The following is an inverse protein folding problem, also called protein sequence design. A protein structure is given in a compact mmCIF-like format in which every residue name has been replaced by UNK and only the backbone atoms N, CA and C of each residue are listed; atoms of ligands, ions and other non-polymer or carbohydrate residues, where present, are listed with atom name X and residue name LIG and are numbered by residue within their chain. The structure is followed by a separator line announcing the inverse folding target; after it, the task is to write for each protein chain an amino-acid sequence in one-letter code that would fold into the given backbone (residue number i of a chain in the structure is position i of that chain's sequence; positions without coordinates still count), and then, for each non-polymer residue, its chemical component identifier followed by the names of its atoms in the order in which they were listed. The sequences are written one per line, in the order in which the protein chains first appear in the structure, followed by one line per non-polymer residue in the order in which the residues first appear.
data_IF_145760955034
#
_entry.id   IF_145760955034
#
_cell.length_a   1.000
_cell.length_b   1.000
_cell.length_c   1.000
_cell.angle_alpha   90.00
_cell.angle_beta   90.00
_cell.angle_gamma   90.00
#
_symmetry.space_group_name_H-M   'P 1'
#
loop_
_entity.id
_entity.type
_entity.pdbx_description
1 polymer ?
#
# COMPACT_ATOMS: atom_id res chain seq x y z
N UNK A 1 20.88 -5.18 -22.53
CA UNK A 1 20.47 -3.75 -23.09
C UNK A 1 19.06 -3.62 -23.03
N UNK A 2 17.95 -4.47 -23.41
CA UNK A 2 16.78 -4.67 -23.45
C UNK A 2 16.10 -4.80 -21.73
N UNK A 3 16.82 -5.40 -20.74
CA UNK A 3 16.67 -5.85 -19.38
C UNK A 3 17.03 -4.16 -18.62
N UNK A 4 17.95 -3.46 -19.39
CA UNK A 4 18.40 -2.16 -18.59
C UNK A 4 17.33 -1.22 -18.65
N UNK A 5 17.20 -0.97 -20.14
CA UNK A 5 15.89 -0.11 -20.16
C UNK A 5 14.29 -0.16 -19.98
N UNK A 6 13.78 -1.53 -19.89
CA UNK A 6 12.74 -1.59 -19.10
C UNK A 6 12.90 -1.36 -17.44
N UNK A 7 13.86 -1.54 -16.43
CA UNK A 7 14.54 -1.34 -15.35
C UNK A 7 14.81 0.01 -14.95
N UNK A 8 15.13 0.83 -16.19
CA UNK A 8 14.91 1.98 -15.60
C UNK A 8 13.79 3.03 -16.30
N UNK A 9 13.09 2.33 -17.11
CA UNK A 9 11.33 3.03 -17.70
C UNK A 9 10.63 3.14 -16.03
N UNK A 10 10.80 1.53 -15.43
CA UNK A 10 9.74 1.42 -14.71
C UNK A 10 10.34 2.02 -13.16
N UNK A 11 11.49 2.30 -13.00
CA UNK A 11 11.95 2.85 -11.73
C UNK A 11 11.43 4.56 -11.92
N UNK A 12 11.68 5.22 -13.19
CA UNK A 12 11.44 6.56 -13.61
C UNK A 12 10.07 6.51 -13.25
N UNK A 13 9.11 5.58 -13.87
CA UNK A 13 7.37 5.69 -13.58
C UNK A 13 7.51 5.45 -12.16
N UNK A 14 8.15 4.53 -11.29
CA UNK A 14 7.32 4.81 -9.98
C UNK A 14 7.98 5.77 -9.08
N UNK A 15 8.82 6.68 -9.71
CA UNK A 15 9.49 7.40 -8.92
C UNK A 15 8.80 9.09 -9.17
N UNK A 16 8.37 8.47 -10.81
CA UNK A 16 7.48 9.96 -10.57
C UNK A 16 5.92 10.24 -9.85
N UNK A 17 5.68 8.25 -10.08
CA UNK A 17 4.36 8.58 -9.40
C UNK A 17 4.42 9.13 -8.02
N UNK A 18 5.63 8.25 -6.98
CA UNK A 18 5.52 8.54 -5.52
C UNK A 18 5.56 10.09 -5.52
N UNK A 19 6.57 10.67 -6.19
CA UNK A 19 6.74 12.28 -6.36
C UNK A 19 5.25 12.60 -6.42
N UNK A 20 4.79 12.27 -6.86
CA UNK A 20 3.13 13.25 -7.07
C UNK A 20 2.39 13.09 -6.46
N UNK A 21 2.37 11.62 -5.79
CA UNK A 21 1.29 10.99 -4.87
C UNK A 21 2.12 11.59 -3.75
N UNK A 22 3.61 12.30 -2.97
CA UNK A 22 4.03 13.10 -1.97
C UNK A 22 3.19 14.40 -2.08
N UNK A 23 3.68 15.15 -3.18
CA UNK A 23 2.77 16.36 -3.19
C UNK A 23 1.50 16.24 -3.08
N UNK A 24 0.64 15.29 -3.95
CA UNK A 24 -0.67 15.49 -3.25
C UNK A 24 -1.14 15.44 -1.98
N UNK A 25 -0.24 14.31 -1.11
CA UNK A 25 -0.77 14.12 0.13
C UNK A 25 -0.38 14.99 1.61
N UNK A 26 0.56 16.40 0.54
CA UNK A 26 1.16 17.47 1.12
C UNK A 26 0.33 18.44 1.06
N UNK A 27 -0.38 18.76 -0.03
CA UNK A 27 -1.53 19.78 -1.14
C UNK A 27 -2.98 19.51 -0.26
N UNK A 28 -3.20 18.03 0.21
CA UNK A 28 -5.02 17.86 0.51
C UNK A 28 -4.52 17.77 2.38
N UNK A 29 -3.37 18.14 3.21
CA UNK A 29 -3.07 17.91 4.50
C UNK A 29 -3.05 16.81 4.78
N UNK A 30 -3.45 15.51 4.11
CA UNK A 30 -3.15 14.38 4.79
C UNK A 30 -2.09 13.97 5.83
N UNK A 31 -2.20 13.84 6.99
CA UNK A 31 -1.44 13.61 8.10
C UNK A 31 -0.51 12.77 8.49
N UNK A 32 -0.37 11.75 6.77
CA UNK A 32 0.26 10.48 7.19
C UNK A 32 1.35 10.15 5.95
N UNK A 33 2.41 9.63 6.68
CA UNK A 33 3.41 9.43 5.39
C UNK A 33 2.54 8.39 4.51
N UNK A 34 3.55 8.18 3.21
CA UNK A 34 3.40 6.99 2.45
C UNK A 34 3.08 5.42 2.84
N UNK A 35 4.14 5.31 3.49
CA UNK A 35 4.45 4.14 4.43
C UNK A 35 2.70 3.37 5.18
N UNK A 36 2.85 5.07 6.12
CA UNK A 36 1.69 4.80 6.57
C UNK A 36 0.25 4.26 5.95
N UNK A 37 0.36 5.29 4.80
CA UNK A 37 -1.40 4.48 3.85
C UNK A 37 -1.09 3.34 3.51
N UNK A 38 0.14 3.06 3.30
CA UNK A 38 -0.04 1.64 2.58
C UNK A 38 -0.56 0.43 3.99
N UNK A 39 -0.07 0.85 5.07
CA UNK A 39 -0.40 -0.48 6.31
C UNK A 39 -2.01 -0.10 6.82
N UNK A 40 -2.66 1.21 6.69
CA UNK A 40 -4.13 1.84 6.95
C UNK A 40 -4.69 1.03 5.57
N UNK A 41 -4.35 1.32 4.50
CA UNK A 41 -5.08 0.25 3.26
C UNK A 41 -5.30 -1.93 3.83
N UNK A 42 -4.08 -1.90 4.55
CA UNK A 42 -3.74 -3.42 4.36
C UNK A 42 -5.01 -3.71 5.84
N UNK A 43 -5.07 -2.93 7.17
CA UNK A 43 -5.87 -2.46 8.02
C UNK A 43 -7.41 -3.09 7.50
N UNK A 44 -8.05 -2.01 6.51
CA UNK A 44 -8.81 -1.96 5.42
C UNK A 44 -9.23 -3.17 5.25
N UNK A 45 -8.52 -3.38 3.86
CA UNK A 45 -8.94 -4.53 3.08
C UNK A 45 -8.90 -5.90 3.89
N UNK A 46 -8.27 -6.11 4.86
CA UNK A 46 -8.50 -7.48 5.96
C UNK A 46 -8.98 -7.00 7.28
N UNK A 47 -10.54 -7.27 7.29
CA UNK A 47 -10.61 -7.08 8.77
C UNK A 47 -10.39 -7.86 9.68
N UNK A 48 -10.67 -7.74 11.11
CA UNK A 48 -10.18 -8.64 12.27
C UNK A 48 -8.65 -8.57 12.09
N UNK A 49 -7.69 -8.19 11.16
CA UNK A 49 -6.25 -8.67 11.43
C UNK A 49 -5.70 -8.30 12.58
N UNK A 50 -5.05 -9.62 12.63
CA UNK A 50 -3.50 -8.77 13.64
C UNK A 50 -2.33 -7.88 13.47
N UNK A 51 -1.96 -7.58 14.07
CA UNK A 51 -0.19 -6.90 13.31
C UNK A 51 0.46 -7.99 12.67
N UNK A 52 0.39 -8.98 13.15
CA UNK A 52 1.38 -10.33 12.57
C UNK A 52 0.53 -11.01 11.32
N UNK A 53 -0.64 -10.93 11.23
CA UNK A 53 -1.50 -11.23 9.96
C UNK A 53 -1.14 -10.07 8.98
N UNK A 54 -1.06 -9.00 9.43
CA UNK A 54 -0.88 -7.33 8.02
C UNK A 54 0.33 -7.51 7.90
N UNK A 55 1.59 -8.28 8.91
CA UNK A 55 2.75 -8.06 8.67
C UNK A 55 3.01 -8.78 7.36
N UNK A 56 2.20 -10.17 7.35
CA UNK A 56 3.02 -10.98 6.48
C UNK A 56 1.91 -10.77 5.69
N UNK A 57 0.53 -10.61 5.57
CA UNK A 57 0.21 -10.52 4.30
C UNK A 57 0.38 -9.39 3.19
N UNK A 58 1.01 -8.24 3.94
CA UNK A 58 1.71 -7.34 3.16
C UNK A 58 3.14 -7.63 2.91
N UNK A 59 3.96 -8.54 2.94
CA UNK A 59 5.26 -8.87 2.75
C UNK A 59 6.09 -7.62 3.28
N UNK A 60 5.79 -6.98 4.53
CA UNK A 60 6.45 -6.20 5.43
C UNK A 60 7.39 -6.58 6.50
N UNK A 61 8.47 -6.31 6.95
CA UNK A 61 8.98 -6.07 8.17
C UNK A 61 7.67 -6.10 9.63
N UNK A 62 8.52 -6.89 10.68
CA UNK A 62 7.16 -7.33 11.43
C UNK A 62 7.50 -6.02 12.16
N UNK A 63 8.71 -5.45 12.70
CA UNK A 63 9.75 -4.56 13.62
C UNK A 63 8.43 -3.34 12.76
N UNK A 64 8.70 -2.76 11.69
CA UNK A 64 8.34 -1.59 10.81
C UNK A 64 6.75 -1.63 10.94
N UNK A 65 6.00 -2.78 10.86
CA UNK A 65 4.39 -2.60 10.69
C UNK A 65 3.88 -2.78 11.99
N UNK A 66 4.71 -2.98 13.32
CA UNK A 66 4.57 -2.72 14.57
C UNK A 66 4.18 -1.30 14.78
N UNK A 67 5.66 -0.65 14.66
CA UNK A 67 5.39 0.96 14.78
C UNK A 67 4.33 1.31 14.18
N UNK A 68 4.56 1.61 12.73
CA UNK A 68 3.59 1.71 12.09
C UNK A 68 2.11 2.16 12.69
N UNK A 69 1.66 0.45 12.90
CA UNK A 69 0.65 0.50 13.40
C UNK A 69 -0.04 1.00 14.62
N UNK A 70 1.49 1.12 15.88
CA UNK A 70 1.11 2.37 16.75
C UNK A 70 1.08 3.78 16.77
N UNK A 71 2.08 4.30 15.33
CA UNK A 71 1.55 5.06 15.12
C UNK A 71 0.04 5.87 14.57
N UNK A 72 -0.49 4.84 13.57
CA UNK A 72 -2.16 4.82 13.35
C UNK A 72 -3.02 5.05 14.67
N UNK A 73 -2.86 4.10 15.33
CA UNK A 73 -3.64 4.13 16.73
C UNK A 73 -3.43 5.42 17.35
N UNK A 74 -2.01 5.68 17.64
CA UNK A 74 -1.95 7.16 18.25
C UNK A 74 -2.36 7.91 17.65
N UNK A 75 -2.98 8.05 16.16
CA UNK A 75 -3.54 9.07 15.66
C UNK A 75 -4.99 8.78 15.33
N UNK A 76 -5.24 8.14 15.88
CA UNK A 76 -6.70 8.05 16.39
C UNK A 76 -7.13 7.16 15.27
N UNK A 77 -6.74 6.73 14.16
CA UNK A 77 -7.15 6.20 13.19
C UNK A 77 -7.40 4.32 12.61
N UNK A 78 -6.92 3.90 13.83
CA UNK A 78 -7.20 2.42 13.90
C UNK A 78 -7.57 2.23 15.49
N UNK A 79 -8.43 1.40 15.69
CA UNK A 79 -8.55 0.63 17.27
C UNK A 79 -8.03 -0.30 17.08
N UNK A 80 -7.57 -0.72 18.32
CA UNK A 80 -7.13 -2.66 18.87
C UNK A 80 -8.18 -2.73 19.91
N UNK A 81 -8.89 -3.89 19.51
CA UNK A 81 -10.24 -4.92 19.95
C UNK A 81 -9.31 -6.13 20.61
N UNK A 82 -9.91 -6.56 21.71
CA UNK A 82 -8.84 -7.95 22.37
C UNK A 82 -9.57 -9.07 21.76
N UNK A 83 -8.55 -10.31 21.11
CA UNK A 83 -9.01 -11.16 20.17
C UNK A 83 -9.33 -12.27 21.63
N UNK A 84 -10.95 -13.11 21.24
CA UNK A 84 -11.61 -13.82 22.32
C UNK A 84 -10.61 -15.02 22.02
N UNK A 85 -10.17 -15.41 21.00
CA UNK A 85 -9.55 -16.32 20.88
C UNK A 85 -8.00 -16.35 21.01
N UNK A 86 -7.34 -15.28 21.36
CA UNK A 86 -5.75 -15.70 21.73
C UNK A 86 -5.55 -14.24 22.50
N UNK A 87 -5.49 -14.22 23.66
CA UNK A 87 -5.34 -12.73 24.42
C UNK A 87 -4.19 -11.99 24.44
N UNK A 88 -2.60 -12.99 23.93
CA UNK A 88 -1.57 -12.41 23.36
C UNK A 88 -1.64 -11.59 21.61
N UNK A 89 -2.87 -11.50 20.98
CA UNK A 89 -2.99 -10.62 20.28
C UNK A 89 -4.18 -10.15 20.64
N UNK A 90 -4.44 -8.85 19.19
CA UNK A 90 -5.39 -7.65 19.35
C UNK A 90 -5.60 -7.84 17.77
N UNK A 91 -6.97 -7.55 17.41
CA UNK A 91 -7.68 -7.19 16.32
C UNK A 91 -7.51 -5.64 15.88
N UNK A 92 -7.41 -4.99 14.55
CA UNK A 92 -6.96 -4.07 14.35
C UNK A 92 -8.27 -3.87 13.50
N UNK A 93 -9.41 -2.59 13.52
CA UNK A 93 -10.11 -1.88 12.85
C UNK A 93 -10.16 -0.41 12.65
N UNK A 94 -10.53 -0.07 11.02
CA UNK A 94 -10.48 1.55 11.10
C UNK A 94 -11.10 1.89 11.98
N UNK A 95 -11.00 3.46 12.59
CA UNK A 95 -12.00 4.30 13.13
C UNK A 95 -12.42 4.65 11.77
N UNK A 96 -13.48 5.90 12.06
CA UNK A 96 -14.31 6.76 11.16
C UNK A 96 -13.26 7.75 10.66
N UNK A 97 -12.59 7.96 12.07
CA UNK A 97 -11.59 9.02 11.26
C UNK A 97 -10.27 8.30 10.34
N UNK A 98 -10.18 6.85 10.34
CA UNK A 98 -9.23 6.19 9.41
C UNK A 98 -9.66 5.69 8.23
N UNK A 99 -10.80 5.77 8.35
CA UNK A 99 -12.40 5.39 6.78
C UNK A 99 -12.10 6.95 6.21
N UNK A 100 -12.39 8.28 6.81
CA UNK A 100 -12.30 9.33 6.11
C UNK A 100 -11.13 9.80 5.58
N UNK A 101 -9.75 9.32 6.09
CA UNK A 101 -8.76 9.43 6.20
C UNK A 101 -8.30 8.65 4.45
N UNK A 102 -8.86 7.35 4.74
CA UNK A 102 -8.36 6.29 3.30
C UNK A 102 -9.38 6.75 2.77
N UNK A 103 -10.54 7.90 2.38
CA UNK A 103 -11.66 7.94 1.18
C UNK A 103 -10.65 9.45 0.77
N UNK A 104 -9.68 10.19 1.21
CA UNK A 104 -8.99 11.31 0.76
C UNK A 104 -8.04 10.55 0.25
N UNK A 105 -7.35 9.84 0.70
CA UNK A 105 -6.18 8.89 -0.34
C UNK A 105 -6.65 8.48 -1.19
N UNK A 106 -7.67 8.09 -1.32
CA UNK A 106 -8.23 7.30 -1.97
C UNK A 106 -8.68 8.12 -3.73
N UNK A 107 -9.05 9.14 -2.95
CA UNK A 107 -9.79 10.10 -4.13
C UNK A 107 -8.40 10.96 -4.63
N UNK A 108 -7.29 10.88 -3.96
CA UNK A 108 -5.93 11.37 -4.33
C UNK A 108 -5.40 10.48 -5.49
N UNK A 109 -5.25 9.16 -5.17
CA UNK A 109 -4.59 8.17 -6.06
C UNK A 109 -5.51 8.40 -7.33
N UNK A 110 -7.25 8.39 -7.19
CA UNK A 110 -7.69 8.49 -8.38
C UNK A 110 -7.03 9.57 -9.65
N UNK A 111 -6.64 10.65 -9.00
CA UNK A 111 -6.37 11.66 -9.20
C UNK A 111 -4.96 12.08 -9.96
N UNK A 112 -4.06 11.43 -8.88
CA UNK A 112 -2.48 11.13 -9.82
C UNK A 112 -2.65 9.79 -10.83
N UNK A 113 -3.71 8.98 -10.92
CA UNK A 113 -3.64 8.31 -12.13
C UNK A 113 -4.84 8.69 -12.82
N UNK A 114 -4.90 9.57 -13.14
CA UNK A 114 -5.60 10.35 -14.02
C UNK A 114 -4.48 11.19 -15.01
N UNK A 115 -3.59 11.70 -13.93
CA UNK A 115 -3.22 12.17 -14.61
C UNK A 115 -1.66 11.76 -15.04
N UNK A 116 -1.39 10.80 -14.94
CA UNK A 116 -0.41 9.21 -15.52
C UNK A 116 -0.79 9.01 -16.53
N UNK A 117 -2.31 9.16 -16.73
CA UNK A 117 -2.90 8.04 -17.79
C UNK A 117 -3.39 9.21 -19.28
N UNK A 118 -3.34 10.59 -18.91
CA UNK A 118 -4.13 11.80 -19.36
C UNK A 118 -3.99 11.38 -21.11
N UNK A 119 -2.73 11.01 -21.49
CA UNK A 119 -2.40 10.87 -23.04
C UNK A 119 -2.36 9.68 -23.84
N UNK A 120 -2.92 8.48 -22.52
CA UNK A 120 -2.72 6.85 -23.13
C UNK A 120 -4.28 6.97 -23.76
N UNK A 121 -4.30 6.41 -24.77
CA UNK A 121 -5.87 5.75 -25.13
C UNK A 121 -6.20 4.20 -24.19
N UNK A 122 -7.28 4.06 -24.11
CA UNK A 122 -7.41 2.95 -23.60
C UNK A 122 -7.26 1.89 -24.20
N UNK A 123 -6.99 1.17 -25.09
CA UNK A 123 -5.83 0.04 -25.39
C UNK A 123 -4.67 0.32 -25.11
N UNK A 124 -4.08 1.38 -25.09
CA UNK A 124 -2.65 1.30 -24.32
C UNK A 124 -2.57 0.69 -23.03
N UNK A 125 -3.57 1.29 -21.89
CA UNK A 125 -3.71 1.43 -20.70
C UNK A 125 -4.49 -0.13 -20.66
N UNK A 126 -4.89 -0.81 -21.52
CA UNK A 126 -5.14 -2.23 -21.55
C UNK A 126 -4.13 -3.33 -21.45
N UNK A 127 -3.05 -2.76 -22.68
CA UNK A 127 -1.80 -3.62 -23.07
C UNK A 127 -1.03 -3.10 -21.79
N UNK A 128 -0.83 -2.10 -21.18
CA UNK A 128 0.06 -1.80 -20.07
C UNK A 128 -0.02 -2.72 -19.10
N UNK A 129 -1.39 -2.58 -18.74
CA UNK A 129 -2.05 -3.61 -17.31
C UNK A 129 -2.02 -4.68 -17.56
N UNK A 130 -2.28 -5.30 -18.68
CA UNK A 130 -1.96 -6.62 -19.24
C UNK A 130 0.03 -7.05 -19.00
N UNK A 131 0.85 -6.19 -19.49
CA UNK A 131 1.72 -6.56 -19.80
C UNK A 131 2.48 -6.82 -18.38
N UNK A 132 2.60 -5.45 -17.40
CA UNK A 132 2.50 -5.66 -16.04
C UNK A 132 2.22 -6.59 -14.91
N UNK A 133 0.82 -6.84 -15.26
CA UNK A 133 0.24 -8.65 -14.45
C UNK A 133 1.23 -9.27 -15.38
N UNK A 134 1.88 -9.69 -16.42
CA UNK A 134 2.65 -10.77 -16.89
C UNK A 134 3.79 -10.66 -15.95
N UNK A 135 4.63 -9.49 -15.86
CA UNK A 135 5.45 -9.07 -15.25
C UNK A 135 5.37 -9.96 -14.12
N UNK A 136 4.66 -9.28 -12.92
CA UNK A 136 4.24 -9.70 -11.27
C UNK A 136 4.06 -10.86 -11.39
N UNK A 137 3.62 -11.86 -12.59
CA UNK A 137 3.06 -13.64 -12.36
C UNK A 137 4.33 -13.67 -12.78
N UNK A 138 5.32 -13.89 -13.40
CA UNK A 138 6.97 -13.97 -13.87
C UNK A 138 8.01 -13.47 -12.33
N UNK A 139 7.77 -12.66 -11.25
CA UNK A 139 8.24 -12.65 -10.54
C UNK A 139 7.88 -13.03 -8.79
N UNK A 140 6.56 -13.61 -9.32
CA UNK A 140 5.85 -14.79 -8.19
C UNK A 140 6.32 -16.09 -8.34
N UNK A 141 7.02 -16.70 -9.42
CA UNK A 141 6.82 -18.13 -9.63
C UNK A 141 8.90 -17.88 -9.35
N UNK A 142 9.84 -17.09 -9.06
CA UNK A 142 10.58 -16.83 -8.67
C UNK A 142 10.94 -16.63 -6.84
N UNK A 143 9.88 -16.14 -6.68
CA UNK A 143 10.29 -16.02 -5.21
C UNK A 143 10.46 -17.31 -4.18
N UNK A 144 11.63 -17.53 -4.04
CA UNK A 144 11.37 -18.65 -2.87
C UNK A 144 10.85 -18.96 -1.62
N UNK A 145 10.50 -19.61 -1.08
CA UNK A 145 10.02 -19.55 0.51
C UNK A 145 11.26 -19.20 1.32
N UNK A 146 11.29 -18.10 1.74
CA UNK A 146 12.32 -17.29 2.06
C UNK A 146 13.02 -18.70 3.52
N UNK A 147 13.58 -19.37 3.67
CA UNK A 147 14.61 -20.09 4.41
C UNK A 147 14.88 -19.06 5.37
N UNK A 148 14.07 -18.13 6.51
CA UNK A 148 15.52 -17.79 7.88
C UNK A 148 14.43 -17.81 8.68
N UNK A 149 14.44 -18.46 9.56
CA UNK A 149 14.67 -19.03 11.29
C UNK A 149 14.66 -17.69 12.01
#
# INVERSE_FOLDING_TARGET
MKDTAINESLHQLIHAYKRRLRAGIQEQQIGLPVSHIRVLKGVFKFPLSTARSIAQRMNLDKAQVTRVLNDLVHSGLIEKTDNPDDRRSQFLTLTTDGISTLEKVSGLEAEVARQMTRNLSTEELENFARIASVMVANMKEHSTPDERS
#
